data_IF_523189112242
#
_entry.id   IF_523189112242
#
_cell.length_a   1.000
_cell.length_b   1.000
_cell.length_c   1.000
_cell.angle_alpha   90.00
_cell.angle_beta   90.00
_cell.angle_gamma   90.00
#
_symmetry.space_group_name_H-M   'P 1'
#
loop_
_entity.id
_entity.type
_entity.pdbx_description
1 polymer ?
#
# COMPACT_ATOMS: atom_id res chain seq x y z
N UNK A 1 11.07 -11.62 21.78
CA UNK A 1 10.74 -12.50 20.19
C UNK A 1 10.05 -11.51 19.11
N UNK A 2 10.69 -11.30 18.16
CA UNK A 2 10.29 -10.59 16.88
C UNK A 2 8.66 -10.88 16.09
N UNK A 3 7.70 -11.16 16.94
CA UNK A 3 6.83 -11.37 16.41
C UNK A 3 5.59 -10.50 15.70
N UNK A 4 6.28 -8.93 15.38
CA UNK A 4 5.60 -8.09 14.66
C UNK A 4 6.18 -7.74 13.28
N UNK A 5 7.49 -8.26 13.28
CA UNK A 5 8.20 -7.82 12.10
C UNK A 5 7.72 -8.08 10.64
N UNK A 6 7.01 -7.06 9.34
CA UNK A 6 6.38 -7.76 8.30
C UNK A 6 7.97 -7.82 7.53
N UNK A 7 7.94 -9.34 7.09
CA UNK A 7 9.04 -9.50 6.17
C UNK A 7 9.24 -9.36 4.32
N UNK A 8 8.12 -9.23 4.02
CA UNK A 8 7.99 -8.96 2.85
C UNK A 8 6.19 -8.44 1.93
N UNK A 9 6.83 -7.11 1.53
CA UNK A 9 5.30 -6.33 1.32
C UNK A 9 4.99 -6.33 -0.32
N UNK A 10 4.25 -5.57 -0.85
CA UNK A 10 3.71 -5.63 -1.72
C UNK A 10 3.03 -3.62 -1.38
N UNK A 11 3.23 -2.90 -2.79
CA UNK A 11 2.58 -1.48 -2.93
C UNK A 11 2.62 -2.20 -4.81
N UNK A 12 0.86 -1.64 -4.12
CA UNK A 12 0.20 -1.69 -5.43
C UNK A 12 -0.41 -0.34 -6.11
N UNK A 13 0.15 0.11 -7.31
CA UNK A 13 -0.18 1.40 -7.87
C UNK A 13 1.30 2.16 -7.90
N UNK A 14 2.16 2.42 -8.86
CA UNK A 14 3.52 2.86 -9.10
C UNK A 14 3.81 4.07 -10.03
N UNK A 15 2.95 4.97 -8.95
CA UNK A 15 2.75 6.49 -9.93
C UNK A 15 3.67 7.03 -8.74
N UNK A 16 3.27 8.41 -8.96
CA UNK A 16 4.05 9.30 -8.10
C UNK A 16 4.19 9.37 -6.90
N UNK A 17 2.83 8.53 -5.95
CA UNK A 17 3.15 8.04 -4.51
C UNK A 17 3.89 6.51 -4.50
N UNK A 18 3.39 6.17 -5.53
CA UNK A 18 3.58 4.25 -4.91
C UNK A 18 5.16 3.84 -5.26
N UNK A 19 5.82 4.75 -6.30
CA UNK A 19 6.59 4.61 -6.95
C UNK A 19 8.21 4.25 -5.51
N UNK A 20 7.89 5.99 -5.50
CA UNK A 20 9.16 6.53 -4.52
C UNK A 20 9.37 5.13 -3.00
N UNK A 21 7.85 5.26 -2.45
CA UNK A 21 7.25 4.54 -1.42
C UNK A 21 7.87 2.85 -1.88
N UNK A 22 7.76 2.38 -2.93
CA UNK A 22 8.38 0.69 -2.98
C UNK A 22 9.46 1.06 -2.58
N UNK A 23 10.28 1.53 -3.42
CA UNK A 23 11.87 1.77 -3.26
C UNK A 23 12.64 2.29 -2.17
N UNK A 24 11.63 2.92 -1.06
CA UNK A 24 11.91 3.57 -0.26
C UNK A 24 11.98 1.91 0.89
N UNK A 25 11.12 1.54 0.58
CA UNK A 25 10.71 0.11 1.33
C UNK A 25 11.55 -1.20 0.72
N UNK A 26 11.84 -1.39 -0.52
CA UNK A 26 13.21 -2.42 -0.84
C UNK A 26 14.12 -1.89 -0.72
N UNK A 27 14.59 -0.43 -0.07
CA UNK A 27 15.85 -0.60 0.91
C UNK A 27 16.42 -1.57 2.04
N UNK A 28 14.97 -1.90 2.61
CA UNK A 28 15.00 -2.47 3.90
C UNK A 28 14.34 -3.52 4.28
N UNK A 29 13.32 -3.85 3.28
CA UNK A 29 12.49 -5.35 3.40
C UNK A 29 12.07 -5.41 1.99
N UNK A 30 11.79 -6.80 1.43
CA UNK A 30 11.58 -7.49 0.56
C UNK A 30 10.34 -7.02 0.13
N UNK A 31 10.30 -6.40 -0.87
CA UNK A 31 8.95 -5.42 -1.61
C UNK A 31 8.49 -5.49 -2.86
N UNK A 32 7.61 -6.03 -2.98
CA UNK A 32 7.06 -6.03 -4.74
C UNK A 32 6.32 -4.96 -5.24
N UNK A 33 6.94 -4.11 -6.17
CA UNK A 33 6.35 -3.22 -7.02
C UNK A 33 5.50 -3.80 -8.09
N UNK A 34 3.95 -3.59 -7.81
CA UNK A 34 3.03 -3.86 -8.70
C UNK A 34 2.21 -2.83 -9.34
N UNK A 35 2.70 -2.55 -11.04
CA UNK A 35 1.59 -2.21 -11.87
C UNK A 35 1.23 -3.05 -12.60
N UNK A 36 0.00 -2.35 -13.58
CA UNK A 36 -0.68 -2.91 -14.99
C UNK A 36 -0.06 -2.36 -15.85
N UNK A 37 1.20 -1.27 -15.82
CA UNK A 37 1.65 -0.51 -17.18
C UNK A 37 2.90 -1.34 -17.25
N UNK A 38 3.32 -2.26 -18.24
CA UNK A 38 4.38 -2.60 -18.36
C UNK A 38 5.61 -1.98 -18.94
N UNK A 39 5.57 -0.81 -19.43
CA UNK A 39 6.17 0.52 -20.06
C UNK A 39 6.85 0.96 -18.82
N UNK A 40 5.89 1.62 -18.14
CA UNK A 40 6.64 1.98 -16.32
C UNK A 40 7.77 0.94 -15.94
N UNK A 41 7.09 -0.45 -15.55
CA UNK A 41 7.74 -1.46 -15.45
C UNK A 41 9.18 -2.26 -15.75
N UNK A 42 9.52 -1.66 -17.13
CA UNK A 42 10.36 -2.05 -17.98
C UNK A 42 11.12 -0.99 -17.69
N UNK A 43 10.48 0.50 -17.53
CA UNK A 43 11.70 1.73 -17.37
C UNK A 43 12.22 1.60 -15.87
N UNK A 44 11.38 1.00 -15.11
CA UNK A 44 11.81 1.15 -13.58
C UNK A 44 12.73 -0.11 -12.88
N UNK A 45 13.10 -1.12 -14.29
CA UNK A 45 14.02 -1.93 -14.18
C UNK A 45 15.16 -2.05 -14.62
N UNK A 46 15.09 -1.00 -15.63
CA UNK A 46 16.00 0.14 -16.37
C UNK A 46 16.55 0.96 -15.70
N UNK A 47 16.27 1.46 -14.25
CA UNK A 47 16.30 2.60 -13.23
C UNK A 47 16.02 4.07 -14.02
N UNK A 48 15.29 3.86 -14.56
CA UNK A 48 14.09 5.68 -14.86
C UNK A 48 12.89 5.47 -15.00
N UNK A 49 12.53 6.32 -13.97
CA UNK A 49 11.83 6.95 -13.80
C UNK A 49 11.48 8.35 -14.22
N UNK A 50 10.22 8.20 -15.62
CA UNK A 50 9.52 9.41 -16.30
C UNK A 50 9.20 10.55 -15.76
N UNK A 51 8.28 10.64 -14.23
CA UNK A 51 8.36 10.94 -13.86
C UNK A 51 9.14 12.31 -12.68
N UNK A 52 10.19 11.46 -12.76
CA UNK A 52 11.66 12.38 -12.08
C UNK A 52 11.33 12.46 -10.48
N UNK A 53 10.58 11.64 -9.82
CA UNK A 53 10.64 11.52 -8.59
C UNK A 53 11.56 10.70 -7.80
N UNK A 54 11.84 9.37 -8.71
CA UNK A 54 12.81 8.54 -8.34
C UNK A 54 14.08 8.91 -9.33
N UNK A 55 15.74 8.68 -8.57
CA UNK A 55 16.49 8.69 -9.28
C UNK A 55 17.40 7.29 -9.57
N UNK A 56 18.35 7.50 -10.51
CA UNK A 56 18.84 5.88 -11.05
C UNK A 56 19.55 5.29 -9.38
N UNK A 57 20.11 6.34 -8.96
CA UNK A 57 20.63 6.29 -7.47
C UNK A 57 20.13 5.07 -6.42
N UNK A 58 18.95 5.50 -6.01
CA UNK A 58 17.58 5.09 -5.18
C UNK A 58 17.39 4.06 -6.17
N UNK A 59 16.89 3.85 -7.31
CA UNK A 59 16.63 2.40 -7.66
C UNK A 59 18.22 1.43 -7.75
N UNK A 60 19.26 1.87 -7.51
CA UNK A 60 20.15 0.53 -7.34
C UNK A 60 20.79 0.26 -5.89
N UNK A 61 19.84 1.49 -4.92
CA UNK A 61 19.87 1.05 -3.34
C UNK A 61 18.62 0.02 -2.93
N UNK A 62 17.72 0.43 -3.72
CA UNK A 62 16.08 -0.54 -3.31
C UNK A 62 16.91 -1.98 -4.17
N UNK A 63 17.77 -2.52 -3.38
CA UNK A 63 17.99 -3.97 -3.91
C UNK A 63 16.95 -5.53 -3.60
N UNK A 64 16.04 -5.06 -2.40
CA UNK A 64 15.58 -5.87 -2.35
C UNK A 64 13.76 -5.46 -2.68
N UNK A 65 13.85 -4.75 -4.09
CA UNK A 65 12.37 -4.23 -5.00
C UNK A 65 12.67 -4.86 -6.00
N UNK A 66 11.22 -5.75 -6.23
CA UNK A 66 11.28 -6.43 -7.59
C UNK A 66 9.59 -5.36 -8.11
N UNK A 67 9.68 -5.68 -9.84
CA UNK A 67 8.34 -5.35 -10.12
C UNK A 67 7.99 -6.02 -10.78
N UNK A 68 6.78 -6.00 -10.94
CA UNK A 68 6.05 -6.93 -11.55
C UNK A 68 4.43 -6.67 -12.26
N UNK A 69 3.59 -6.76 -13.26
CA UNK A 69 2.42 -7.37 -13.28
C UNK A 69 1.55 -8.77 -13.30
N UNK A 70 2.49 -9.22 -12.47
CA UNK A 70 1.58 -10.46 -12.03
C UNK A 70 0.91 -10.52 -11.06
N UNK A 71 -0.55 -10.39 -10.81
CA UNK A 71 -1.09 -10.39 -9.62
C UNK A 71 -0.78 -11.47 -8.64
N UNK A 72 -0.34 -12.45 -8.90
CA UNK A 72 -0.59 -13.75 -7.97
C UNK A 72 0.56 -13.86 -7.42
N UNK A 73 1.70 -12.96 -7.41
CA UNK A 73 2.73 -12.46 -6.67
C UNK A 73 2.35 -11.57 -5.06
N UNK A 74 1.61 -11.00 -5.27
CA UNK A 74 0.57 -10.20 -3.83
C UNK A 74 0.08 -10.96 -2.84
N UNK A 75 0.03 -12.55 -3.16
CA UNK A 75 -0.13 -13.22 -2.33
C UNK A 75 0.95 -13.91 -1.52
N UNK A 76 1.93 -13.43 -1.98
CA UNK A 76 3.43 -13.50 -1.11
C UNK A 76 3.77 -12.35 0.14
N UNK A 77 2.80 -11.02 0.07
CA UNK A 77 3.08 -10.38 0.57
C UNK A 77 2.22 -10.46 2.33
N UNK A 78 2.96 -10.19 2.97
CA UNK A 78 2.34 -9.70 4.61
C UNK A 78 1.74 -8.75 4.98
N UNK A 79 1.73 -7.70 4.12
CA UNK A 79 1.11 -6.45 3.67
C UNK A 79 1.21 -5.49 2.47
N UNK A 80 -0.01 -5.32 2.35
CA UNK A 80 -0.39 -4.44 0.24
C UNK A 80 -0.45 -3.30 0.62
N UNK A 81 0.13 -2.02 0.26
CA UNK A 81 0.06 -1.21 0.48
C UNK A 81 -0.69 -0.72 -1.08
N UNK A 82 -2.12 -0.09 -1.01
CA UNK A 82 -2.77 0.62 -2.16
C UNK A 82 -2.66 2.32 -2.25
N UNK A 83 -1.42 1.95 -3.21
CA UNK A 83 -0.99 4.03 -3.50
C UNK A 83 -1.74 4.43 -5.18
N UNK A 84 -3.13 4.05 -5.76
CA UNK A 84 -3.51 4.04 -6.33
C UNK A 84 -4.06 5.60 -6.62
N UNK A 85 -4.30 6.39 -7.82
CA UNK A 85 -4.90 7.78 -7.83
C UNK A 85 -6.46 7.37 -7.57
N UNK A 86 -6.79 8.96 -7.00
CA UNK A 86 -7.81 8.97 -6.77
C UNK A 86 -8.58 10.36 -7.47
N UNK A 87 -8.52 10.44 -9.02
CA UNK A 87 -8.83 11.64 -9.32
C UNK A 87 -10.42 12.36 -9.31
N UNK A 88 -10.72 13.33 -9.81
CA UNK A 88 -11.76 14.07 -9.52
C UNK A 88 -12.39 14.24 -10.98
N UNK A 89 -13.61 14.14 -10.89
CA UNK A 89 -14.21 14.29 -12.34
C UNK A 89 -14.98 15.74 -12.38
N UNK A 90 -15.07 15.65 -13.94
CA UNK A 90 -15.53 17.45 -13.74
C UNK A 90 -17.12 17.77 -13.29
N UNK A 91 -17.60 17.44 -12.36
CA UNK A 91 -18.26 17.85 -11.04
C UNK A 91 -17.81 17.76 -9.62
N UNK A 92 -16.33 17.49 -10.13
CA UNK A 92 -15.55 17.37 -8.22
C UNK A 92 -16.05 16.16 -7.73
N UNK A 93 -16.89 15.35 -8.27
CA UNK A 93 -16.98 13.63 -7.93
C UNK A 93 -15.54 12.81 -7.68
N UNK A 94 -15.03 12.31 -6.67
CA UNK A 94 -14.20 11.06 -7.05
C UNK A 94 -14.54 10.12 -7.87
N UNK A 95 -13.74 9.42 -8.65
CA UNK A 95 -13.30 8.30 -9.36
C UNK A 95 -12.85 7.22 -8.48
N UNK A 96 -13.65 6.60 -8.40
CA UNK A 96 -13.17 5.43 -7.48
C UNK A 96 -12.75 4.05 -8.29
N UNK A 97 -12.84 4.39 -9.86
CA UNK A 97 -12.58 2.80 -10.49
C UNK A 97 -11.37 2.61 -10.31
N UNK A 98 -10.28 3.17 -10.12
CA UNK A 98 -9.00 2.80 -9.70
C UNK A 98 -8.47 2.09 -8.01
N UNK A 99 -9.47 2.43 -7.68
CA UNK A 99 -9.11 2.02 -5.91
C UNK A 99 -10.22 0.68 -6.26
N UNK A 100 -11.25 0.59 -6.27
CA UNK A 100 -11.85 -0.55 -7.01
C UNK A 100 -11.11 -1.56 -7.47
N UNK A 101 -10.61 -0.94 -8.75
CA UNK A 101 -9.89 -2.13 -9.44
C UNK A 101 -9.01 -2.93 -8.31
N UNK A 102 -7.88 -2.01 -7.63
CA UNK A 102 -6.87 -2.45 -7.07
C UNK A 102 -7.45 -3.30 -5.82
N UNK A 103 -8.72 -2.69 -5.47
CA UNK A 103 -9.33 -3.51 -4.53
C UNK A 103 -9.69 -4.62 -4.82
N UNK A 104 -10.34 -5.12 -6.17
CA UNK A 104 -10.45 -6.21 -6.59
C UNK A 104 -9.47 -7.09 -6.74
N UNK A 105 -8.36 -6.71 -7.97
CA UNK A 105 -6.76 -7.10 -7.82
C UNK A 105 -5.89 -8.19 -6.42
N UNK A 106 -6.13 -6.96 -5.32
CA UNK A 106 -5.82 -6.99 -4.23
C UNK A 106 -6.61 -8.71 -3.87
N UNK A 107 -8.03 -8.11 -3.39
CA UNK A 107 -8.66 -8.99 -2.94
C UNK A 107 -8.56 -10.59 -3.37
N UNK A 108 -8.36 -10.73 -4.74
CA UNK A 108 -8.42 -11.77 -5.47
C UNK A 108 -7.08 -12.77 -4.98
N UNK A 109 -6.04 -12.09 -4.76
CA UNK A 109 -4.85 -12.76 -4.26
C UNK A 109 -3.80 -12.46 -2.76
N UNK A 110 -5.09 -12.14 -2.28
CA UNK A 110 -5.41 -11.72 -0.81
C UNK A 110 -5.01 -12.74 0.40
N UNK A 111 -4.29 -13.18 1.18
CA UNK A 111 -3.32 -14.15 1.82
C UNK A 111 -3.57 -13.65 3.26
N UNK A 112 -4.28 -14.67 4.72
CA UNK A 112 -4.88 -14.69 5.27
C UNK A 112 -3.88 -14.29 5.95
N UNK A 113 -4.59 -13.33 6.97
CA UNK A 113 -3.60 -12.93 8.41
C UNK A 113 -2.54 -11.39 7.59
N UNK A 114 -2.51 -11.35 6.42
CA UNK A 114 -2.14 -10.32 5.74
C UNK A 114 -3.33 -8.38 6.34
N UNK A 115 -2.21 -7.80 5.98
CA UNK A 115 -2.96 -6.16 6.22
C UNK A 115 -2.91 -5.31 4.85
N UNK A 116 -3.76 -4.70 4.50
CA UNK A 116 -4.69 -4.07 3.23
C UNK A 116 -4.33 -2.69 4.05
N UNK A 117 -3.33 -1.79 3.20
CA UNK A 117 -2.81 -0.55 3.51
C UNK A 117 -3.38 0.80 2.34
N UNK A 118 -4.27 1.19 2.69
CA UNK A 118 -4.61 2.61 1.81
C UNK A 118 -4.06 3.59 2.03
N UNK A 119 -3.02 3.90 0.94
CA UNK A 119 -2.64 5.72 0.95
C UNK A 119 -3.58 6.12 0.15
N UNK A 120 -4.24 5.65 -0.84
CA UNK A 120 -5.34 6.88 -1.43
C UNK A 120 -6.27 7.87 -1.01
N UNK A 121 -5.90 8.88 -0.89
CA UNK A 121 -6.54 9.44 0.02
C UNK A 121 -8.22 9.77 -0.71
N UNK A 122 -9.32 9.36 0.37
CA UNK A 122 -10.39 9.15 0.10
C UNK A 122 -11.23 9.88 1.08
N UNK A 123 -12.46 9.97 0.94
CA UNK A 123 -14.09 10.33 1.92
C UNK A 123 -13.53 9.58 2.96
N UNK A 124 -14.27 10.30 4.42
CA UNK A 124 -14.43 9.39 5.65
C UNK A 124 -15.50 8.22 5.31
N UNK A 125 -15.07 6.78 5.54
CA UNK A 125 -16.44 5.59 5.32
C UNK A 125 -15.88 4.90 4.12
N UNK A 126 -15.13 5.71 3.21
CA UNK A 126 -14.64 4.96 1.73
C UNK A 126 -14.00 3.34 1.82
N UNK A 127 -13.17 3.97 2.90
CA UNK A 127 -12.52 2.34 3.11
C UNK A 127 -13.50 1.27 3.26
N UNK A 128 -14.24 1.28 4.59
CA UNK A 128 -15.00 0.84 5.26
C UNK A 128 -16.36 0.28 4.26
N UNK A 129 -16.76 1.48 3.41
CA UNK A 129 -17.98 0.89 3.02
C UNK A 129 -17.89 0.45 1.66
N UNK A 130 -16.85 0.83 0.89
CA UNK A 130 -16.61 -0.02 -0.40
C UNK A 130 -15.37 -0.59 -1.07
N UNK A 131 -14.19 -0.24 0.02
CA UNK A 131 -13.02 -1.28 -0.28
C UNK A 131 -13.07 -2.45 0.36
N UNK A 132 -13.19 -2.93 1.65
CA UNK A 132 -13.74 -3.73 2.80
C UNK A 132 -14.41 -5.03 1.87
N UNK A 133 -15.88 -4.50 1.95
CA UNK A 133 -16.66 -5.64 1.25
C UNK A 133 -16.41 -6.14 -0.67
N UNK A 134 -15.32 -5.30 -1.00
CA UNK A 134 -14.69 -5.69 -2.13
C UNK A 134 -13.96 -7.39 -1.71
N UNK A 135 -13.15 -6.27 -0.83
CA UNK A 135 -11.93 -7.33 -0.19
C UNK A 135 -12.60 -8.84 0.22
N UNK A 136 -13.38 -8.37 0.85
CA UNK A 136 -13.95 -9.91 1.59
C UNK A 136 -14.83 -10.99 0.19
N UNK A 137 -15.36 -10.04 -0.71
CA UNK A 137 -16.08 -10.98 -2.18
C UNK A 137 -14.96 -11.40 -2.66
N UNK A 138 -13.99 -10.75 -2.95
CA UNK A 138 -12.83 -11.18 -3.86
C UNK A 138 -11.74 -12.76 -3.74
N UNK A 139 -12.11 -12.51 -1.71
CA UNK A 139 -11.11 -13.36 -1.01
C UNK A 139 -11.50 -14.42 -0.62
N UNK A 140 -12.92 -14.69 -0.31
CA UNK A 140 -13.57 -15.04 0.65
C UNK A 140 -12.85 -15.28 2.09
N UNK A 141 -11.97 -14.12 2.75
CA UNK A 141 -11.57 -14.06 3.93
C UNK A 141 -12.63 -12.88 4.50
N UNK A 142 -12.30 -12.87 6.11
CA UNK A 142 -13.44 -11.89 6.55
C UNK A 142 -12.59 -10.64 7.25
N UNK A 143 -12.94 -9.82 7.35
CA UNK A 143 -12.43 -8.80 7.58
C UNK A 143 -12.51 -8.87 9.00
N UNK A 144 -11.06 -9.21 9.79
CA UNK A 144 -10.95 -8.77 11.16
C UNK A 144 -10.95 -8.25 12.19
N UNK A 145 -11.41 -6.95 11.64
CA UNK A 145 -10.82 -5.18 12.51
C UNK A 145 -12.10 -4.50 12.57
N UNK A 146 -13.36 -5.45 12.14
CA UNK A 146 -14.54 -4.67 12.24
C UNK A 146 -15.46 -4.55 13.70
N UNK A 147 -16.89 -3.98 13.80
CA UNK A 147 -16.95 -4.28 15.00
C UNK A 147 -17.43 -5.65 15.64
N UNK A 148 -17.60 -6.75 14.42
CA UNK A 148 -17.75 -7.68 15.17
C UNK A 148 -16.64 -8.90 15.30
N UNK A 149 -15.75 -8.29 15.48
CA UNK A 149 -14.34 -8.85 15.50
C UNK A 149 -13.83 -9.86 16.51
N UNK A 150 -14.85 -10.09 17.69
CA UNK A 150 -14.74 -11.46 18.70
C UNK A 150 -15.82 -12.20 18.25
N UNK A 151 -16.53 -11.87 17.15
CA UNK A 151 -17.45 -13.25 16.87
C UNK A 151 -16.93 -13.80 15.90
N UNK A 152 -16.03 -13.31 14.89
CA UNK A 152 -15.16 -13.29 13.67
C UNK A 152 -14.15 -14.13 14.26
N UNK A 153 -13.37 -14.36 15.57
CA UNK A 153 -12.21 -14.61 16.28
C UNK A 153 -12.24 -16.18 15.72
N UNK A 154 -10.73 -16.76 15.14
CA UNK A 154 -10.59 -17.92 14.35
C UNK A 154 -11.30 -18.41 12.93
N UNK A 155 -11.79 -17.40 12.66
CA UNK A 155 -11.89 -17.33 11.11
C UNK A 155 -10.57 -16.86 9.60
N UNK A 156 -10.55 -17.74 9.01
CA UNK A 156 -9.21 -16.91 8.05
C UNK A 156 -10.05 -15.49 7.61
N UNK A 157 -8.96 -14.29 7.77
CA UNK A 157 -9.44 -13.28 7.92
C UNK A 157 -8.02 -12.61 7.41
N UNK A 158 -8.54 -11.21 7.07
CA UNK A 158 -7.31 -9.80 6.76
C UNK A 158 -7.49 -8.60 8.17
N UNK A 159 -6.91 -7.93 7.94
CA UNK A 159 -6.89 -6.37 8.83
C UNK A 159 -6.27 -5.18 7.76
N UNK A 160 -7.03 -4.35 8.26
CA UNK A 160 -7.21 -2.64 7.09
C UNK A 160 -6.22 -1.98 7.93
N UNK A 161 -5.91 -0.91 7.22
CA UNK A 161 -4.69 0.16 7.70
C UNK A 161 -5.44 1.43 6.72
N UNK A 162 -4.98 2.58 7.14
CA UNK A 162 -5.20 3.74 6.68
C UNK A 162 -3.59 4.48 6.75
N UNK A 163 -3.02 5.21 5.61
CA UNK A 163 -2.23 6.47 5.54
C UNK A 163 -2.03 7.26 4.42
N UNK A 164 -2.98 8.28 4.88
CA UNK A 164 -3.48 9.51 3.71
C UNK A 164 -1.57 10.03 3.28
N UNK A 165 -1.76 9.92 1.78
CA UNK A 165 -0.66 10.82 1.43
C UNK A 165 -0.72 11.76 1.44
N UNK A 166 0.40 12.52 2.35
CA UNK A 166 0.66 14.27 2.15
C UNK A 166 1.54 15.02 1.29
N UNK A 167 1.96 14.51 0.95
CA UNK A 167 3.05 14.86 -0.86
C UNK A 167 2.40 15.37 -1.99
N UNK A 168 3.16 16.18 -1.94
CA UNK A 168 2.18 17.21 -3.60
C UNK A 168 3.57 16.59 -4.91
N UNK A 169 3.02 16.65 -5.67
CA UNK A 169 3.84 15.61 -6.93
C UNK A 169 5.24 16.88 -7.04
N UNK A 170 5.93 16.49 -7.49
CA UNK A 170 7.10 17.62 -7.52
C UNK A 170 7.60 18.15 -6.17
N UNK A 171 7.33 18.24 -5.46
CA UNK A 171 7.66 18.74 -3.81
C UNK A 171 8.92 17.93 -3.73
N UNK A 172 9.80 18.97 -4.01
CA UNK A 172 11.47 18.33 -3.42
C UNK A 172 11.89 18.39 -1.92
N UNK A 173 10.98 18.96 -1.16
CA UNK A 173 11.38 19.51 0.05
C UNK A 173 10.83 18.60 0.86
N UNK A 174 9.80 18.36 0.50
CA UNK A 174 8.50 17.72 1.75
C UNK A 174 8.37 16.61 0.93
N UNK A 175 9.37 15.28 1.57
CA UNK A 175 9.80 13.74 1.33
C UNK A 175 8.74 12.93 1.91
N UNK A 176 8.41 12.01 1.55
CA UNK A 176 8.55 10.73 2.01
C UNK A 176 9.06 10.97 3.81
N UNK A 177 10.64 11.30 3.33
CA UNK A 177 11.00 10.19 4.68
C UNK A 177 11.28 12.16 5.58
N UNK A 178 10.82 13.05 5.29
CA UNK A 178 10.98 14.61 6.25
C UNK A 178 9.59 14.47 6.52
N UNK A 179 8.78 13.95 6.44
CA UNK A 179 7.45 14.50 6.58
C UNK A 179 6.30 13.43 7.72
N UNK A 180 5.82 13.73 8.90
CA UNK A 180 5.75 12.99 9.83
C UNK A 180 4.56 12.37 9.17
N UNK A 181 4.57 10.83 8.85
CA UNK A 181 3.04 10.55 8.01
C UNK A 181 2.29 10.08 9.46
N UNK A 182 1.06 9.83 8.89
CA UNK A 182 -0.16 9.99 9.56
C UNK A 182 -0.58 8.35 9.04
N UNK A 183 -0.75 7.07 10.49
CA UNK A 183 -0.83 6.09 10.03
C UNK A 183 -2.65 5.36 11.26
N UNK A 184 -3.27 4.81 10.47
CA UNK A 184 -4.44 4.13 11.13
C UNK A 184 -4.46 2.87 11.15
N UNK A 185 -4.98 1.93 12.05
CA UNK A 185 -4.91 0.43 11.83
C UNK A 185 -6.71 -0.08 12.54
N UNK A 186 -7.08 -1.14 11.73
CA UNK A 186 -8.51 -1.29 12.50
C UNK A 186 -8.56 -2.10 13.87
N UNK A 187 -7.44 -2.51 14.13
CA UNK A 187 -7.08 -2.82 15.87
C UNK A 187 -5.69 -2.02 15.96
N UNK A 188 -5.57 -2.46 17.98
CA UNK A 188 -4.23 -1.68 18.36
C UNK A 188 -3.23 -2.56 17.53
N UNK A 189 -3.32 -3.74 17.12
CA UNK A 189 -2.15 -4.77 16.61
C UNK A 189 -1.72 -4.32 15.13
N UNK A 190 -2.93 -3.80 14.43
CA UNK A 190 -2.80 -3.32 13.06
C UNK A 190 -2.06 -2.23 13.48
N UNK A 191 -2.06 -1.16 13.88
CA UNK A 191 -1.91 -0.02 14.45
C UNK A 191 -0.43 -0.12 14.61
N UNK A 192 -0.03 -0.80 15.38
CA UNK A 192 1.40 -1.29 15.68
C UNK A 192 2.19 -1.54 14.39
N UNK A 193 1.95 -2.77 13.55
CA UNK A 193 2.35 -3.19 12.66
C UNK A 193 2.60 -2.00 11.34
N UNK A 194 1.71 -1.29 11.43
CA UNK A 194 1.46 -0.45 10.41
C UNK A 194 2.65 0.10 10.72
N UNK A 195 2.84 1.52 12.11
CA UNK A 195 3.42 2.15 11.88
C UNK A 195 5.23 1.71 12.48
N UNK A 196 5.64 -0.10 12.85
CA UNK A 196 6.47 -0.28 13.02
C UNK A 196 6.97 -0.17 11.51
N UNK A 197 5.83 -0.71 10.34
CA UNK A 197 6.19 -0.53 9.02
C UNK A 197 7.13 0.73 8.01
N UNK A 198 6.26 1.44 8.30
CA UNK A 198 6.72 3.14 8.09
C UNK A 198 7.40 3.61 9.18
N UNK A 199 8.05 3.46 10.41
CA UNK A 199 9.23 3.89 10.76
C UNK A 199 10.57 3.40 10.04
N UNK A 200 10.41 2.53 9.21
CA UNK A 200 11.98 2.06 8.53
C UNK A 200 11.76 3.09 7.50
N UNK A 201 11.04 3.40 6.79
CA UNK A 201 11.30 4.85 5.72
C UNK A 201 10.83 6.38 6.01
N UNK A 202 10.58 6.28 7.08
CA UNK A 202 10.09 7.44 7.53
C UNK A 202 11.37 8.89 8.64
N UNK A 203 12.00 9.04 8.61
CA UNK A 203 12.81 9.62 9.35
C UNK A 203 12.00 10.33 10.43
N UNK A 204 11.27 11.46 9.97
CA UNK A 204 10.44 12.23 10.45
C UNK A 204 9.22 11.22 11.35
N UNK A 205 9.76 10.24 11.48
CA UNK A 205 8.57 9.58 12.51
C UNK A 205 7.01 9.40 12.18
N UNK A 206 6.37 8.47 13.11
CA UNK A 206 5.04 8.10 12.18
C UNK A 206 3.68 8.96 13.57
N UNK A 207 2.68 9.17 13.14
CA UNK A 207 1.76 9.67 14.39
C UNK A 207 0.34 9.21 14.01
#
# INVERSE_FOLDING_TARGET
MNSGQLKKIAVVGLGYVGLPLAVAFGKQVETIGFDLDQRKLENYRGGIDPSGEVNREEFLAAAQLEFTSDPGRLAEAEAIIVAVPTPIDEARRPDLAPLTGASRTVGANLSPGAIVVFESTVYPGCTEEICIPILEQQSGLTWLGGLDAEAESGKPGFYVGYSPERINPGDKVNRLETIVKVVAGDTPQTLDRVACLYERVVDAGVH
#
